data_IF_940042511645
#
_entry.id   IF_940042511645
#
_cell.length_a   1.000
_cell.length_b   1.000
_cell.length_c   1.000
_cell.angle_alpha   90.00
_cell.angle_beta   90.00
_cell.angle_gamma   90.00
#
_symmetry.space_group_name_H-M   'P 1'
#
loop_
_entity.id
_entity.type
_entity.pdbx_description
1 polymer ?
#
# COMPACT_ATOMS: atom_id res chain seq x y z
N UNK A 1 -1.52 6.24 20.21
CA UNK A 1 -0.86 6.51 18.90
C UNK A 1 -1.43 5.09 18.00
N UNK A 2 -1.51 5.79 16.66
CA UNK A 2 -1.72 4.74 16.17
C UNK A 2 -0.96 4.29 14.49
N UNK A 3 -0.47 3.66 14.35
CA UNK A 3 0.54 3.79 13.38
C UNK A 3 0.74 1.77 12.97
N UNK A 4 0.66 1.36 11.59
CA UNK A 4 1.19 0.69 10.96
C UNK A 4 1.75 0.79 9.79
N UNK A 5 2.94 -0.19 9.58
CA UNK A 5 3.50 -0.34 8.68
C UNK A 5 3.73 -1.57 7.78
N UNK A 6 3.32 -1.65 6.78
CA UNK A 6 3.06 -2.87 5.77
C UNK A 6 3.53 -3.24 4.49
N UNK A 7 4.13 -4.30 4.02
CA UNK A 7 4.88 -4.20 3.19
C UNK A 7 3.75 -5.86 2.32
N UNK A 8 3.35 -5.47 1.01
CA UNK A 8 2.76 -6.75 0.54
C UNK A 8 2.56 -6.15 -1.12
N UNK A 9 1.70 -7.17 -1.51
CA UNK A 9 1.26 -6.92 -3.50
C UNK A 9 0.02 -7.19 -3.36
N UNK A 10 -0.38 -6.09 -4.15
CA UNK A 10 -1.44 -5.58 -4.51
C UNK A 10 -2.21 -6.76 -4.93
N UNK A 11 -3.51 -6.97 -4.75
CA UNK A 11 -4.24 -8.00 -5.24
C UNK A 11 -5.55 -8.03 -6.33
N UNK A 12 -5.15 -6.94 -6.87
CA UNK A 12 -6.12 -5.80 -7.89
C UNK A 12 -5.15 -4.80 -8.69
N UNK A 13 -5.80 -4.13 -9.62
CA UNK A 13 -5.07 -2.74 -10.16
C UNK A 13 -6.09 -1.62 -9.17
N UNK A 14 -5.49 -0.82 -8.64
CA UNK A 14 -5.88 0.12 -7.72
C UNK A 14 -6.62 0.82 -8.99
N UNK A 15 -7.83 1.73 -8.34
CA UNK A 15 -8.78 2.18 -9.39
C UNK A 15 -9.28 3.49 -8.74
N UNK A 16 -8.77 4.72 -9.49
CA UNK A 16 -9.03 6.36 -9.07
C UNK A 16 -10.10 6.42 -9.14
N UNK A 17 -11.01 7.13 -8.27
CA UNK A 17 -12.23 7.64 -7.69
C UNK A 17 -12.14 9.33 -7.23
N UNK A 18 -12.90 9.31 -7.70
CA UNK A 18 -13.42 11.04 -7.06
C UNK A 18 -14.66 11.25 -6.53
N UNK A 19 -14.37 11.93 -5.16
CA UNK A 19 -15.64 12.32 -4.41
C UNK A 19 -16.80 13.29 -5.13
N UNK A 20 -17.89 13.18 -4.68
CA UNK A 20 -18.65 14.66 -4.68
C UNK A 20 -17.73 15.92 -4.68
N UNK A 21 -16.63 16.04 -3.90
CA UNK A 21 -15.70 17.31 -3.71
C UNK A 21 -14.54 17.40 -4.59
N UNK A 22 -14.61 16.59 -5.44
CA UNK A 22 -13.78 15.78 -6.00
C UNK A 22 -12.09 15.72 -5.85
N UNK A 23 -12.12 15.39 -4.91
CA UNK A 23 -10.46 14.68 -3.79
C UNK A 23 -10.73 13.41 -4.58
N UNK A 24 -9.38 13.19 -5.21
CA UNK A 24 -9.34 11.54 -5.26
C UNK A 24 -8.91 10.55 -3.94
N UNK A 25 -9.08 9.64 -4.15
CA UNK A 25 -9.85 8.33 -3.46
C UNK A 25 -9.11 7.00 -4.57
N UNK A 26 -8.62 6.24 -3.65
CA UNK A 26 -8.63 4.58 -4.13
C UNK A 26 -8.10 4.04 -3.16
N UNK A 27 -8.80 2.89 -3.27
CA UNK A 27 -9.25 1.58 -2.14
C UNK A 27 -8.56 0.17 -2.91
N UNK A 28 -7.54 -0.39 -2.42
CA UNK A 28 -7.42 -1.82 -2.68
C UNK A 28 -6.70 -2.49 -1.62
N UNK A 29 -6.94 -4.04 -1.92
CA UNK A 29 -6.15 -4.47 -0.80
C UNK A 29 -4.83 -5.33 -1.26
N UNK A 30 -3.85 -5.28 -0.41
CA UNK A 30 -2.73 -6.20 0.15
C UNK A 30 -2.77 -7.58 0.49
N UNK A 31 -1.80 -8.43 -0.55
CA UNK A 31 -1.67 -9.67 0.45
C UNK A 31 0.02 -9.27 1.16
N UNK A 32 0.19 -9.65 2.22
CA UNK A 32 1.01 -9.56 3.18
C UNK A 32 1.19 -11.02 3.99
N UNK A 33 2.21 -11.34 3.73
CA UNK A 33 2.76 -12.65 3.82
C UNK A 33 3.19 -12.91 5.31
N UNK A 34 2.67 -14.43 6.06
CA UNK A 34 3.07 -13.95 7.48
C UNK A 34 4.41 -14.60 7.96
N UNK A 35 4.82 -13.99 8.25
CA UNK A 35 6.32 -14.31 8.65
C UNK A 35 7.12 -16.19 8.86
N UNK A 36 5.79 -16.86 9.63
CA UNK A 36 6.01 -17.86 10.32
C UNK A 36 5.42 -18.73 9.60
N UNK A 37 5.86 -19.70 8.82
CA UNK A 37 5.07 -21.65 8.58
C UNK A 37 5.59 -22.19 8.63
N UNK A 38 5.19 -23.24 9.14
CA UNK A 38 5.38 -24.68 9.16
C UNK A 38 6.10 -25.44 7.66
N UNK A 39 7.20 -26.00 7.73
CA UNK A 39 7.70 -26.69 6.87
C UNK A 39 6.49 -27.46 6.61
N UNK A 40 6.58 -27.61 5.11
CA UNK A 40 5.28 -28.28 4.36
C UNK A 40 3.40 -27.78 4.56
N UNK A 41 3.37 -26.18 5.09
CA UNK A 41 2.43 -25.79 4.97
C UNK A 41 2.28 -25.17 3.97
N UNK A 42 1.38 -24.40 3.56
CA UNK A 42 1.19 -23.97 1.78
C UNK A 42 1.33 -22.02 3.13
N UNK A 43 1.72 -21.48 1.88
CA UNK A 43 2.07 -20.15 2.42
C UNK A 43 0.46 -19.44 2.88
N UNK A 44 0.91 -18.34 3.75
CA UNK A 44 -0.15 -17.72 4.35
C UNK A 44 0.12 -16.37 4.43
N UNK A 45 -1.42 -15.81 3.67
CA UNK A 45 -1.08 -14.10 3.73
C UNK A 45 -2.45 -13.65 3.90
N UNK A 46 -2.21 -12.48 4.77
CA UNK A 46 -3.28 -11.54 5.39
C UNK A 46 -3.69 -10.23 4.39
N UNK A 47 -5.20 -10.82 4.14
CA UNK A 47 -5.39 -9.72 3.37
C UNK A 47 -5.85 -8.71 3.68
N UNK A 48 -5.43 -7.09 4.00
CA UNK A 48 -6.05 -5.78 4.32
C UNK A 48 -5.74 -5.06 3.39
N UNK A 49 -6.89 -4.42 3.67
CA UNK A 49 -7.48 -3.01 2.73
C UNK A 49 -7.24 -2.21 3.05
N UNK A 50 -6.34 -1.13 1.76
CA UNK A 50 -5.75 -0.07 2.15
C UNK A 50 -6.68 0.96 1.61
N UNK A 51 -6.65 2.20 1.92
CA UNK A 51 -7.48 3.32 1.21
C UNK A 51 -6.34 4.43 1.07
N UNK A 52 -6.54 5.27 0.41
CA UNK A 52 -5.78 6.48 -0.12
C UNK A 52 -6.61 7.44 -0.79
N UNK A 53 -6.09 8.56 -0.38
CA UNK A 53 -6.15 10.06 -0.67
C UNK A 53 -5.60 10.59 -1.43
N UNK A 54 -6.12 11.48 -2.24
CA UNK A 54 -5.30 13.04 -3.10
C UNK A 54 -4.05 12.36 -3.67
N UNK A 55 -3.22 13.33 -3.52
CA UNK A 55 -2.13 12.79 -3.88
C UNK A 55 -1.36 11.28 -3.26
N UNK A 56 -1.57 11.08 -2.47
CA UNK A 56 -1.07 9.71 -2.38
C UNK A 56 -2.11 8.63 -3.27
N UNK A 57 -3.26 8.54 -3.58
CA UNK A 57 -4.17 8.27 -4.25
C UNK A 57 -3.75 8.05 -5.78
N UNK A 58 -3.54 8.83 -6.12
CA UNK A 58 -3.61 9.32 -7.63
C UNK A 58 -1.64 8.58 -7.90
N UNK A 59 -0.99 8.58 -6.92
CA UNK A 59 0.58 8.31 -7.00
C UNK A 59 0.55 6.62 -7.21
N UNK A 60 0.11 6.07 -6.07
CA UNK A 60 -0.57 4.36 -5.80
C UNK A 60 -0.97 4.01 -7.68
N UNK A 61 -2.57 5.05 -8.11
CA UNK A 61 -2.69 4.16 -8.99
C UNK A 61 -1.73 4.69 -10.30
N UNK A 62 -0.96 5.40 -10.60
CA UNK A 62 0.05 5.81 -11.42
C UNK A 62 0.79 4.67 -11.96
N UNK A 63 1.66 4.19 -10.29
CA UNK A 63 2.76 3.47 -10.19
C UNK A 63 2.80 2.12 -10.48
N UNK A 64 1.34 1.40 -9.54
CA UNK A 64 1.43 0.17 -8.74
C UNK A 64 0.34 -0.33 -9.81
N UNK A 65 0.48 -1.55 -9.88
CA UNK A 65 -0.59 -2.75 -10.36
C UNK A 65 -0.57 -3.58 -9.55
N UNK A 66 -2.11 -4.35 -9.88
CA UNK A 66 -1.76 -6.25 -9.56
C UNK A 66 -0.54 -6.81 -9.52
N UNK A 67 -0.01 -7.46 -8.38
CA UNK A 67 1.30 -8.28 -8.13
C UNK A 67 2.52 -7.17 -7.92
N UNK A 68 2.19 -5.73 -7.92
CA UNK A 68 3.13 -5.03 -7.82
C UNK A 68 3.41 -5.12 -6.17
N UNK A 69 4.99 -4.54 -5.49
CA UNK A 69 4.63 -4.69 -4.22
C UNK A 69 4.77 -3.22 -3.76
N UNK A 70 4.57 -3.05 -2.78
CA UNK A 70 4.00 -1.94 -2.00
C UNK A 70 4.52 -1.58 -0.49
N UNK A 71 5.35 -0.67 -0.15
CA UNK A 71 5.27 -0.39 1.62
C UNK A 71 4.57 0.72 1.92
N UNK A 72 3.83 0.62 2.82
CA UNK A 72 2.16 1.41 3.19
C UNK A 72 2.43 1.67 4.79
N UNK A 73 2.62 2.42 5.23
CA UNK A 73 2.93 3.58 6.04
C UNK A 73 1.38 4.26 6.46
N UNK A 74 0.88 3.81 7.73
CA UNK A 74 -0.68 4.43 8.13
C UNK A 74 -1.46 4.67 9.39
N UNK A 75 -2.46 4.81 9.33
CA UNK A 75 -3.20 4.57 10.52
C UNK A 75 -3.99 3.63 10.43
N UNK A 76 -4.61 2.95 11.12
CA UNK A 76 -5.80 1.86 11.36
C UNK A 76 -6.64 2.50 11.54
N UNK A 77 -7.91 2.45 10.78
CA UNK A 77 -9.47 3.58 10.76
C UNK A 77 -10.73 1.88 10.54
N UNK A 78 -11.50 2.24 11.35
CA UNK A 78 -12.60 1.56 11.37
C UNK A 78 -13.65 2.28 10.81
N UNK A 79 -15.18 1.77 10.13
CA UNK A 79 -16.09 2.21 10.24
C UNK A 79 -17.05 1.27 10.46
N UNK A 80 -18.34 2.17 10.56
CA UNK A 80 -19.54 1.13 10.90
C UNK A 80 -20.34 0.77 9.14
N UNK A 81 -21.12 -0.44 8.93
CA UNK A 81 -21.50 -0.05 8.09
C UNK A 81 -22.93 -1.11 8.28
N UNK A 82 -23.86 -0.98 7.58
CA UNK A 82 -25.55 -1.87 7.51
C UNK A 82 -25.14 -3.03 6.39
N UNK A 83 -25.10 -4.11 6.53
CA UNK A 83 -25.22 -5.06 5.20
C UNK A 83 -26.56 -5.19 4.77
N UNK A 84 -26.39 -6.04 3.79
CA UNK A 84 -27.79 -6.61 2.87
C UNK A 84 -28.96 -6.59 3.83
N UNK A 85 -28.72 -7.59 4.92
CA UNK A 85 -29.62 -8.08 5.60
C UNK A 85 -29.44 -7.14 6.66
N UNK A 86 -29.29 -5.98 7.07
CA UNK A 86 -29.84 -5.25 8.40
C UNK A 86 -28.83 -5.38 9.47
N UNK A 87 -27.52 -5.85 9.14
CA UNK A 87 -26.97 -6.24 10.53
C UNK A 87 -25.91 -5.37 10.41
N UNK A 88 -25.49 -4.82 11.74
CA UNK A 88 -24.21 -3.93 11.54
C UNK A 88 -23.32 -4.62 11.44
N UNK A 89 -22.02 -3.81 10.59
CA UNK A 89 -20.65 -4.53 10.66
C UNK A 89 -19.53 -3.75 10.95
N UNK A 90 -18.65 -3.76 11.25
CA UNK A 90 -17.58 -3.24 11.14
C UNK A 90 -16.49 -3.37 10.17
N UNK A 91 -15.94 -2.40 8.89
CA UNK A 91 -14.78 -2.62 8.40
C UNK A 91 -13.50 -1.83 9.38
N UNK A 92 -12.39 -2.61 9.30
CA UNK A 92 -11.05 -2.39 9.18
C UNK A 92 -10.30 -1.97 7.75
N UNK A 93 -9.54 -0.88 7.87
CA UNK A 93 -8.74 -0.51 6.79
C UNK A 93 -7.94 0.42 7.21
N UNK A 94 -6.51 0.33 6.61
CA UNK A 94 -5.32 1.38 6.69
C UNK A 94 -5.84 2.37 5.70
N UNK A 95 -5.62 3.25 6.35
CA UNK A 95 -5.57 4.77 5.65
C UNK A 95 -4.11 4.94 5.33
N UNK A 96 -3.72 5.27 4.00
CA UNK A 96 -2.24 5.31 3.87
C UNK A 96 -1.86 6.57 3.78
N UNK A 97 -0.68 6.22 4.66
CA UNK A 97 -0.20 7.83 4.97
C UNK A 97 0.96 8.16 3.75
N UNK A 98 1.97 7.06 3.62
CA UNK A 98 3.06 7.51 3.22
C UNK A 98 3.64 5.91 2.52
N UNK A 99 3.66 6.16 1.07
CA UNK A 99 3.68 4.76 0.54
C UNK A 99 5.21 4.86 -0.50
N UNK A 100 5.82 3.68 -0.42
CA UNK A 100 7.06 3.71 -1.34
C UNK A 100 7.19 2.24 -2.18
N UNK A 101 7.82 2.08 -3.24
CA UNK A 101 8.28 0.77 -4.02
C UNK A 101 8.58 -0.27 -3.16
N UNK A 102 8.52 -1.81 -2.94
CA UNK A 102 8.85 -2.27 -2.65
C UNK A 102 9.65 -3.36 -3.15
N UNK A 103 9.37 -3.45 -4.38
CA UNK A 103 9.98 -4.32 -5.05
C UNK A 103 11.26 -4.42 -5.18
N UNK A 104 11.92 -5.76 -4.89
CA UNK A 104 13.22 -5.86 -5.29
C UNK A 104 13.88 -5.70 -7.15
N UNK A 105 13.16 -5.76 -7.62
CA UNK A 105 13.27 -6.25 -8.85
C UNK A 105 13.52 -5.11 -9.45
N UNK A 106 13.83 -3.94 -8.84
CA UNK A 106 14.12 -2.76 -9.16
C UNK A 106 15.26 -3.14 -9.26
N UNK A 107 15.78 -3.61 -8.74
CA UNK A 107 17.02 -3.81 -8.38
C UNK A 107 17.71 -4.68 -9.49
N UNK A 108 17.36 -5.48 -9.80
CA UNK A 108 17.56 -6.24 -10.62
C UNK A 108 18.19 -5.60 -11.48
N UNK A 109 18.44 -5.52 -11.30
CA UNK A 109 18.81 -5.01 -11.90
C UNK A 109 19.82 -4.73 -11.38
N UNK A 110 19.77 -4.79 -10.93
CA UNK A 110 20.57 -4.12 -10.37
C UNK A 110 21.14 -4.46 -10.14
N UNK A 111 21.60 -4.36 -9.54
CA UNK A 111 21.64 -3.88 -8.92
C UNK A 111 22.10 -3.46 -9.01
N UNK A 112 22.14 -3.59 -8.47
CA UNK A 112 22.69 -3.62 -8.45
C UNK A 112 22.92 -3.05 -7.21
N UNK A 113 23.27 -3.08 -7.13
CA UNK A 113 23.67 -2.31 -6.81
C UNK A 113 23.71 -1.71 -6.45
N UNK A 114 23.65 -1.28 -5.99
CA UNK A 114 23.23 -1.17 -5.67
C UNK A 114 23.71 -0.49 -4.24
N UNK A 115 23.87 -0.41 -4.49
CA UNK A 115 24.26 0.05 -3.92
C UNK A 115 24.18 0.65 -3.37
N UNK A 116 24.03 1.04 -2.87
CA UNK A 116 23.62 1.72 -2.90
C UNK A 116 23.76 2.40 -2.52
N UNK A 117 23.04 2.51 -2.00
CA UNK A 117 22.91 2.99 -1.86
C UNK A 117 22.67 3.65 -1.38
N UNK A 118 22.51 3.76 -1.11
CA UNK A 118 21.77 4.23 -0.53
C UNK A 118 21.04 5.05 0.04
N UNK A 119 21.34 4.99 -0.20
CA UNK A 119 21.20 5.53 -0.08
C UNK A 119 20.29 6.10 -0.39
N UNK A 120 20.47 5.94 -0.38
CA UNK A 120 19.35 6.04 -0.77
C UNK A 120 19.09 5.94 -1.68
N UNK A 121 19.72 5.87 -1.56
CA UNK A 121 19.53 5.88 -2.19
C UNK A 121 17.93 5.83 -2.54
N UNK A 122 17.59 5.72 -3.15
CA UNK A 122 16.66 5.78 -3.26
C UNK A 122 15.22 6.14 -3.04
N UNK A 123 15.79 6.22 -2.19
CA UNK A 123 14.49 5.71 -1.09
C UNK A 123 13.90 7.21 -0.71
N UNK A 124 14.76 7.86 -0.67
CA UNK A 124 14.32 9.01 -0.29
C UNK A 124 13.67 10.22 -1.29
N UNK A 125 14.43 10.01 -2.12
CA UNK A 125 13.58 10.75 -2.98
C UNK A 125 12.74 10.62 -3.16
N UNK A 126 12.16 9.88 -3.05
CA UNK A 126 11.43 10.04 -3.77
C UNK A 126 10.23 10.84 -3.55
N UNK A 127 10.62 11.12 -2.40
CA UNK A 127 9.48 11.50 -1.32
C UNK A 127 9.59 13.11 -1.67
N UNK A 128 10.41 13.43 -1.74
CA UNK A 128 10.33 13.96 -1.75
C UNK A 128 10.09 14.79 -2.36
N UNK A 129 10.14 15.17 -2.84
CA UNK A 129 9.97 15.50 -3.15
C UNK A 129 9.58 16.12 -3.78
N UNK A 130 9.47 15.93 -3.60
CA UNK A 130 9.03 16.13 -4.01
C UNK A 130 8.32 15.92 -4.56
N UNK A 131 8.84 15.60 -4.85
CA UNK A 131 8.09 15.44 -5.27
C UNK A 131 7.47 15.02 -5.22
N UNK A 132 7.40 14.48 -4.69
CA UNK A 132 6.45 13.94 -4.71
C UNK A 132 5.90 14.23 -4.27
N UNK A 133 6.03 14.04 -4.49
CA UNK A 133 4.34 14.59 -4.30
C UNK A 133 3.70 13.91 -3.09
N UNK A 134 3.93 14.29 -2.42
CA UNK A 134 3.70 14.37 -1.22
C UNK A 134 3.45 14.77 -0.37
N UNK A 135 3.34 15.44 -0.79
CA UNK A 135 2.86 15.61 -0.09
C UNK A 135 2.72 16.27 0.20
#
# INVERSE_FOLDING_TARGET
MNSVVLIGRLTADPELKHTQNGNAVTGFSIAVDRPYQKAGEERQADFIDIVAWRGTAEFICKYFKKGRKIAVQGAIQTRSYTDKDGNKRKAFEVLAEKVAFADSKQEKQGSADVQYTPESGGFEEILDDGDLPFN
#
